data_IF_572550734428
#
_entry.id   IF_572550734428
#
_cell.length_a   1.000
_cell.length_b   1.000
_cell.length_c   1.000
_cell.angle_alpha   90.00
_cell.angle_beta   90.00
_cell.angle_gamma   90.00
#
_symmetry.space_group_name_H-M   'P 1'
#
loop_
_entity.id
_entity.type
_entity.pdbx_description
1 polymer ?
#
# COMPACT_ATOMS: atom_id res chain seq x y z
N UNK A 1 18.85 20.58 -16.34
CA UNK A 1 17.90 20.43 -16.36
C UNK A 1 17.54 20.74 -15.11
N UNK A 2 16.62 22.03 -14.41
CA UNK A 2 16.45 22.67 -13.10
C UNK A 2 15.14 21.61 -12.78
N UNK A 3 15.18 20.76 -11.84
CA UNK A 3 13.64 20.07 -11.36
C UNK A 3 13.24 21.31 -10.42
N UNK A 4 12.08 21.87 -10.28
CA UNK A 4 10.99 22.75 -9.68
C UNK A 4 11.65 22.43 -8.12
N UNK A 5 11.34 21.34 -7.40
CA UNK A 5 11.35 21.49 -5.91
C UNK A 5 12.86 21.05 -5.74
N UNK A 6 13.97 20.43 -6.30
CA UNK A 6 15.30 20.09 -5.54
C UNK A 6 15.48 20.85 -4.41
N UNK A 7 15.88 22.23 -4.40
CA UNK A 7 16.24 23.24 -3.15
C UNK A 7 15.42 23.06 -2.03
N UNK A 8 13.89 23.69 -2.16
CA UNK A 8 13.10 23.35 -0.87
C UNK A 8 12.62 22.04 -0.50
N UNK A 9 12.79 20.51 -1.65
CA UNK A 9 11.77 19.67 -0.85
C UNK A 9 12.21 18.38 -1.42
N UNK A 10 13.01 18.22 -2.78
CA UNK A 10 14.15 16.41 -2.96
C UNK A 10 15.16 16.47 -1.93
N UNK A 11 16.51 17.65 -2.64
CA UNK A 11 17.45 17.37 -1.68
C UNK A 11 17.61 17.51 0.08
N UNK A 12 16.57 18.75 0.54
CA UNK A 12 16.72 18.01 2.07
C UNK A 12 16.22 17.10 2.22
N UNK A 13 15.11 16.26 1.86
CA UNK A 13 14.75 14.82 1.97
C UNK A 13 15.53 13.88 1.74
N UNK A 14 16.52 13.76 0.52
CA UNK A 14 17.33 13.00 0.18
C UNK A 14 18.54 13.23 1.36
N UNK A 15 18.95 14.29 2.36
CA UNK A 15 19.70 13.86 3.07
C UNK A 15 19.49 13.71 4.22
N UNK A 16 17.99 13.33 4.31
CA UNK A 16 17.37 12.67 5.68
C UNK A 16 16.63 13.76 6.64
N UNK A 17 16.42 15.46 5.37
CA UNK A 17 15.60 16.25 6.73
C UNK A 17 14.23 15.86 6.30
N UNK A 18 12.97 16.11 7.26
CA UNK A 18 11.58 15.80 7.29
C UNK A 18 11.36 17.86 7.35
N UNK A 19 11.31 17.64 5.69
CA UNK A 19 10.15 19.19 5.37
C UNK A 19 9.03 19.13 4.48
N UNK A 20 8.30 17.49 5.44
CA UNK A 20 6.67 17.38 4.79
C UNK A 20 5.77 18.15 6.06
N UNK A 21 6.13 18.65 7.33
CA UNK A 21 5.20 18.96 8.01
C UNK A 21 4.75 20.85 7.60
N UNK A 22 3.68 20.56 7.41
CA UNK A 22 2.52 22.30 6.62
C UNK A 22 2.45 22.24 5.55
N UNK A 23 2.95 21.13 4.79
CA UNK A 23 2.77 21.12 3.36
C UNK A 23 1.42 20.49 2.99
N UNK A 24 0.58 20.64 1.91
CA UNK A 24 -0.44 19.83 1.39
C UNK A 24 -0.26 18.62 1.09
N UNK A 25 -0.49 17.65 1.39
CA UNK A 25 -0.36 16.62 1.83
C UNK A 25 -0.56 15.77 0.13
N UNK A 26 -1.87 15.70 -0.16
CA UNK A 26 -1.64 15.14 -1.25
C UNK A 26 -0.90 15.09 -2.37
N UNK A 27 -0.56 16.87 -2.68
CA UNK A 27 0.36 17.55 -3.76
C UNK A 27 2.06 16.52 -3.60
N UNK A 28 2.36 16.98 -2.47
CA UNK A 28 3.63 16.94 -1.70
C UNK A 28 3.88 15.26 -2.13
N UNK A 29 3.29 14.41 -1.54
CA UNK A 29 3.10 13.03 -1.37
C UNK A 29 2.91 12.19 -3.15
N UNK A 30 2.47 13.20 -3.83
CA UNK A 30 2.30 12.81 -5.42
C UNK A 30 3.31 13.13 -5.80
N UNK A 31 4.55 14.34 -5.58
CA UNK A 31 5.43 14.99 -5.92
C UNK A 31 6.87 13.50 -5.65
N UNK A 32 6.31 12.69 -5.24
CA UNK A 32 7.08 11.32 -4.96
C UNK A 32 7.33 10.78 -6.62
N UNK A 33 6.22 10.73 -6.77
CA UNK A 33 6.24 10.38 -8.59
C UNK A 33 7.42 10.88 -9.24
N UNK A 34 7.61 12.54 -9.06
CA UNK A 34 8.05 13.01 -9.98
C UNK A 34 9.84 12.81 -9.36
N UNK A 35 10.05 12.53 -8.14
CA UNK A 35 11.35 12.27 -7.99
C UNK A 35 11.71 11.12 -8.57
N UNK A 36 10.60 10.07 -8.20
CA UNK A 36 10.56 8.14 -9.00
C UNK A 36 10.78 8.43 -10.97
N UNK A 37 10.10 9.52 -11.29
CA UNK A 37 10.85 9.77 -12.78
C UNK A 37 12.17 10.40 -13.13
N UNK A 38 12.32 11.29 -12.22
CA UNK A 38 13.76 11.99 -11.88
C UNK A 38 15.18 10.77 -11.94
N UNK A 39 15.05 9.83 -11.17
CA UNK A 39 16.02 8.84 -10.73
C UNK A 39 16.08 8.22 -12.05
N UNK A 40 14.91 7.35 -12.39
CA UNK A 40 14.59 6.66 -13.86
C UNK A 40 15.70 7.22 -14.94
N UNK A 41 15.18 8.61 -15.05
CA UNK A 41 15.83 9.61 -16.38
C UNK A 41 17.25 9.89 -16.29
N UNK A 42 17.75 10.32 -15.27
CA UNK A 42 18.90 11.05 -14.52
C UNK A 42 19.96 10.11 -14.08
N UNK A 43 19.40 8.72 -13.33
CA UNK A 43 20.47 7.77 -12.12
C UNK A 43 20.88 8.84 -11.31
N UNK A 44 20.51 9.82 -10.90
CA UNK A 44 21.02 10.86 -9.92
C UNK A 44 20.50 10.08 -8.14
N UNK A 45 20.88 9.44 -7.60
CA UNK A 45 20.62 8.80 -6.29
C UNK A 45 19.89 9.23 -5.13
N UNK A 46 20.21 10.97 -5.32
CA UNK A 46 19.55 11.65 -4.93
C UNK A 46 17.99 11.83 -4.46
N UNK A 47 17.25 11.30 -5.83
CA UNK A 47 15.65 11.20 -5.85
C UNK A 47 15.01 10.00 -5.45
N UNK A 48 16.14 8.95 -5.44
CA UNK A 48 15.68 7.51 -4.68
C UNK A 48 15.66 7.80 -3.20
N UNK A 49 16.68 8.44 -2.66
CA UNK A 49 17.06 8.43 -1.74
C UNK A 49 16.07 9.32 -0.73
N UNK A 50 15.55 11.11 -1.38
CA UNK A 50 14.55 11.47 -0.82
C UNK A 50 13.17 10.53 -0.82
N UNK A 51 12.98 9.82 -1.83
CA UNK A 51 11.76 8.99 -1.89
C UNK A 51 11.35 8.20 -0.69
N UNK A 52 12.94 7.23 -0.46
CA UNK A 52 13.37 6.20 0.77
C UNK A 52 12.81 7.27 1.77
N UNK A 53 13.66 8.30 2.38
CA UNK A 53 13.29 8.96 3.89
C UNK A 53 11.92 9.47 3.26
N UNK A 54 11.49 10.31 2.46
CA UNK A 54 9.83 10.93 2.19
C UNK A 54 8.84 9.33 2.86
N UNK A 55 9.14 8.07 2.39
CA UNK A 55 8.23 7.07 2.41
C UNK A 55 8.22 6.95 4.15
N UNK A 56 9.23 7.14 4.64
CA UNK A 56 9.69 7.16 6.26
C UNK A 56 9.22 7.98 7.07
N UNK A 57 9.25 9.55 6.83
CA UNK A 57 8.53 10.45 7.64
C UNK A 57 6.77 10.36 7.21
N UNK A 58 5.94 9.66 5.97
CA UNK A 58 5.06 9.55 6.01
C UNK A 58 4.22 8.44 6.71
N UNK A 59 5.21 7.41 6.66
CA UNK A 59 5.04 6.00 7.73
C UNK A 59 4.62 6.72 9.17
N UNK A 60 5.86 7.76 9.41
CA UNK A 60 5.71 8.28 11.02
C UNK A 60 4.25 8.86 11.67
N UNK A 61 3.36 9.51 10.32
CA UNK A 61 2.53 10.36 10.75
C UNK A 61 1.61 9.64 9.67
N UNK A 62 1.59 8.41 9.70
CA UNK A 62 0.00 7.37 8.95
C UNK A 62 -0.57 7.02 10.76
N UNK A 63 -1.76 7.21 10.16
CA UNK A 63 -3.09 6.12 11.17
C UNK A 63 -2.88 4.89 10.67
N UNK A 64 -3.57 3.98 11.77
CA UNK A 64 -3.26 2.46 11.25
C UNK A 64 -3.67 1.74 10.01
N UNK A 65 -4.95 2.62 9.04
CA UNK A 65 -5.04 2.37 7.97
C UNK A 65 -3.97 2.59 6.92
N UNK A 66 -3.31 3.45 7.30
CA UNK A 66 -1.94 3.96 6.49
C UNK A 66 -2.16 5.33 5.77
N UNK A 67 -3.60 5.64 6.46
CA UNK A 67 -4.16 6.87 5.56
C UNK A 67 -3.51 8.65 6.63
N UNK A 68 -2.50 9.61 6.14
CA UNK A 68 -2.07 10.24 6.72
C UNK A 68 -3.05 12.07 6.15
N UNK A 69 -2.36 12.85 6.43
CA UNK A 69 -2.48 14.47 6.06
C UNK A 69 -3.67 14.95 6.59
N UNK A 70 -4.10 14.95 7.74
CA UNK A 70 -4.92 15.64 8.99
C UNK A 70 -5.64 16.98 8.07
N UNK A 71 -6.30 17.42 7.90
CA UNK A 71 -7.19 18.38 7.22
C UNK A 71 -6.32 19.23 5.97
N UNK A 72 -6.26 17.72 5.07
CA UNK A 72 -4.88 18.31 3.87
C UNK A 72 -3.79 18.44 4.31
N UNK A 73 -2.99 18.82 5.67
CA UNK A 73 -1.66 19.10 5.96
C UNK A 73 -1.12 17.65 6.25
N UNK A 74 -0.16 17.60 5.91
CA UNK A 74 1.15 16.88 6.44
C UNK A 74 1.44 17.83 8.08
N UNK A 75 2.06 16.66 8.84
CA UNK A 75 1.89 16.92 10.21
C UNK A 75 3.66 16.97 10.51
N UNK A 76 3.99 17.36 11.95
CA UNK A 76 5.22 17.13 12.60
C UNK A 76 4.79 15.62 13.38
N UNK A 77 5.61 14.36 13.07
CA UNK A 77 5.58 12.84 13.43
C UNK A 77 5.87 13.10 15.03
N UNK A 78 5.92 12.42 16.24
CA UNK A 78 6.18 12.07 17.23
C UNK A 78 5.32 13.23 18.51
N UNK A 79 4.78 14.52 17.84
CA UNK A 79 4.58 15.78 18.98
C UNK A 79 3.16 15.64 19.30
N UNK A 80 2.33 14.57 18.73
CA UNK A 80 0.86 14.14 19.91
C UNK A 80 -0.19 14.49 18.37
N UNK A 81 0.23 15.29 17.17
CA UNK A 81 -0.81 15.91 16.77
C UNK A 81 -1.43 14.91 15.93
N UNK A 82 -1.00 13.95 15.67
CA UNK A 82 -1.65 12.38 15.11
C UNK A 82 -2.94 11.96 15.87
N UNK A 83 -2.56 12.04 16.84
CA UNK A 83 -3.63 11.61 17.81
C UNK A 83 -4.61 12.41 18.11
N UNK A 84 -4.14 13.88 18.42
CA UNK A 84 -5.18 15.10 18.68
C UNK A 84 -5.78 15.20 17.55
N UNK A 85 -5.37 14.92 16.45
CA UNK A 85 -6.54 15.23 15.01
C UNK A 85 -7.67 14.26 15.39
N UNK A 86 -7.68 12.90 15.88
CA UNK A 86 -8.57 11.94 16.23
C UNK A 86 -10.13 12.20 16.88
N UNK A 87 -9.85 13.34 17.47
CA UNK A 87 -10.75 14.65 18.60
C UNK A 87 -10.91 16.05 17.90
N UNK A 88 -9.87 16.29 16.76
CA UNK A 88 -10.10 17.76 16.46
C UNK A 88 -10.71 18.22 15.43
N UNK A 89 -10.55 16.81 14.11
CA UNK A 89 -11.43 17.19 13.02
C UNK A 89 -12.32 15.88 12.55
N UNK A 90 -13.14 16.18 11.79
CA UNK A 90 -13.47 14.80 11.22
C UNK A 90 -12.69 14.42 9.72
N UNK A 91 -11.91 15.67 9.36
CA UNK A 91 -10.93 15.25 7.88
C UNK A 91 -9.67 14.97 7.89
N UNK A 92 -9.54 13.29 8.36
CA UNK A 92 -8.40 12.83 9.32
C UNK A 92 -7.40 12.27 7.18
N UNK A 93 -8.41 11.76 6.72
CA UNK A 93 -7.60 11.89 5.55
C UNK A 93 -8.18 11.81 4.15
N UNK A 94 -7.73 12.36 3.13
CA UNK A 94 -8.05 12.44 1.53
C UNK A 94 -7.46 11.11 1.20
N UNK A 95 -9.03 10.21 1.16
CA UNK A 95 -8.69 9.21 0.66
C UNK A 95 -8.36 8.28 -0.17
N UNK A 96 -9.24 8.72 -1.58
CA UNK A 96 -8.35 8.18 -2.93
C UNK A 96 -7.46 8.25 -3.13
N UNK A 97 -7.11 9.96 -3.09
CA UNK A 97 -6.04 11.16 -3.48
C UNK A 97 -4.82 10.26 -2.59
N UNK A 98 -4.53 10.32 -1.34
CA UNK A 98 -3.65 9.76 -0.56
C UNK A 98 -3.61 8.35 -1.04
N UNK A 99 -4.52 7.49 -2.00
CA UNK A 99 -4.19 6.13 -1.22
C UNK A 99 -3.40 6.12 -2.89
N UNK A 100 -3.93 6.82 -3.71
CA UNK A 100 -3.56 6.85 -5.16
C UNK A 100 -2.06 7.34 -5.03
N UNK A 101 -1.53 8.30 -4.07
CA UNK A 101 -0.24 8.76 -3.92
C UNK A 101 0.82 7.26 -3.26
N UNK A 102 0.39 7.06 -2.48
CA UNK A 102 1.12 6.03 -1.20
C UNK A 102 1.24 4.66 -2.22
N UNK A 103 0.24 4.54 -2.91
CA UNK A 103 0.41 3.20 -3.80
C UNK A 103 1.55 3.49 -4.98
N UNK A 104 1.56 4.39 -5.23
CA UNK A 104 2.48 4.93 -6.64
C UNK A 104 3.58 5.02 -6.30
N UNK A 105 3.75 5.65 -5.13
CA UNK A 105 5.15 5.83 -4.06
C UNK A 105 5.68 4.68 -4.07
N UNK A 106 4.91 3.27 -3.00
CA UNK A 106 5.18 2.02 -2.97
C UNK A 106 5.74 1.45 -4.39
N UNK A 107 4.96 1.18 -5.63
CA UNK A 107 5.36 0.88 -6.86
C UNK A 107 6.83 1.27 -7.00
N UNK A 108 7.21 2.30 -6.78
CA UNK A 108 8.96 2.75 -7.31
C UNK A 108 9.84 2.74 -5.98
N UNK A 109 9.14 2.76 -4.79
CA UNK A 109 10.27 1.84 -4.09
C UNK A 109 11.00 0.99 -4.16
N UNK A 110 9.54 -0.40 -4.34
CA UNK A 110 9.74 -1.76 -4.46
C UNK A 110 10.61 -1.97 -5.83
N UNK A 111 9.97 -1.11 -6.74
CA UNK A 111 11.09 -1.31 -7.91
C UNK A 111 12.09 -0.75 -7.69
N UNK A 112 12.94 0.27 -7.47
CA UNK A 112 14.60 0.85 -6.61
C UNK A 112 15.07 -0.32 -5.82
N UNK A 113 14.27 -0.63 -4.60
CA UNK A 113 14.95 -1.14 -4.08
C UNK A 113 14.54 -2.72 -3.44
N UNK A 114 13.95 -3.44 -4.13
CA UNK A 114 13.53 -4.71 -3.73
C UNK A 114 13.38 -5.01 -2.54
N UNK A 115 12.03 -4.28 -1.80
CA UNK A 115 12.34 -4.25 -0.37
C UNK A 115 10.88 -4.45 -0.09
N UNK A 116 10.36 -5.67 0.34
CA UNK A 116 9.02 -5.61 0.78
C UNK A 116 8.04 -4.91 1.70
N UNK A 117 9.06 -4.17 2.55
CA UNK A 117 8.06 -3.20 3.50
C UNK A 117 7.46 -2.23 2.53
N UNK A 118 7.40 -1.94 1.87
CA UNK A 118 6.66 -1.04 0.82
C UNK A 118 5.49 -1.54 -0.08
N UNK A 119 5.65 -3.10 -0.12
CA UNK A 119 4.51 -3.72 -0.05
C UNK A 119 3.50 -3.87 0.99
N UNK A 120 4.24 -4.05 2.01
CA UNK A 120 3.53 -4.00 3.36
C UNK A 120 2.41 -2.43 3.07
N UNK A 121 3.25 -1.42 3.14
CA UNK A 121 2.47 -0.23 2.69
C UNK A 121 1.61 -0.04 1.65
N UNK A 122 1.67 -0.43 0.69
CA UNK A 122 1.11 -0.21 -0.24
C UNK A 122 -0.57 -1.21 0.10
N UNK A 123 -0.13 -2.47 0.57
CA UNK A 123 -1.42 -3.77 1.14
C UNK A 123 -2.01 -2.50 2.15
N UNK A 124 -1.91 -2.02 3.06
CA UNK A 124 -2.28 -1.68 3.85
C UNK A 124 -2.95 -0.37 3.62
N UNK A 125 -2.86 0.39 2.58
CA UNK A 125 -3.10 1.57 2.26
C UNK A 125 -4.39 0.94 1.31
N UNK A 126 -4.03 0.18 0.33
CA UNK A 126 -4.95 -0.07 -0.84
C UNK A 126 -6.61 -0.68 -0.34
N UNK A 127 -6.25 -1.92 0.81
CA UNK A 127 -7.09 -2.24 1.84
C UNK A 127 -7.95 -1.44 2.36
N UNK A 128 -7.67 -0.64 3.59
CA UNK A 128 -7.93 0.06 4.09
C UNK A 128 -8.97 1.48 3.70
N UNK A 129 -8.01 1.56 2.42
CA UNK A 129 -8.32 2.96 1.87
C UNK A 129 -9.22 2.95 0.59
N UNK A 130 -8.69 2.68 -0.49
CA UNK A 130 -9.59 2.69 -2.15
C UNK A 130 -10.34 1.68 -1.66
N UNK A 131 -10.50 0.75 -0.88
CA UNK A 131 -11.46 -0.73 -0.92
C UNK A 131 -12.12 -0.66 -0.34
N UNK A 132 -12.47 0.31 0.45
CA UNK A 132 -13.33 0.70 1.48
C UNK A 132 -14.39 2.34 1.41
N UNK A 133 -13.94 2.95 0.18
CA UNK A 133 -14.40 3.73 0.30
C UNK A 133 -15.75 3.89 -0.14
N UNK A 134 -16.37 4.84 -0.16
CA UNK A 134 -17.86 5.06 -0.64
C UNK A 134 -18.18 5.20 -1.87
N UNK A 135 -18.79 4.38 -2.80
CA UNK A 135 -18.87 4.39 -4.11
C UNK A 135 -19.61 5.34 -4.79
N UNK A 136 -19.09 6.51 -5.58
CA UNK A 136 -20.01 7.49 -6.43
C UNK A 136 -21.33 6.97 -6.74
N UNK A 137 -22.19 8.05 -6.82
CA UNK A 137 -23.54 8.20 -6.84
C UNK A 137 -23.52 8.18 -8.66
N UNK A 138 -24.51 8.57 -9.12
CA UNK A 138 -25.02 8.49 -10.15
C UNK A 138 -25.02 10.26 -10.25
N UNK A 139 -25.46 10.98 -9.08
CA UNK A 139 -25.44 12.77 -8.71
C UNK A 139 -24.29 13.22 -9.29
N UNK A 140 -23.47 12.43 -9.33
CA UNK A 140 -21.75 12.80 -9.00
C UNK A 140 -20.82 13.24 -7.32
N UNK A 141 -21.85 12.68 -6.49
CA UNK A 141 -21.52 12.63 -5.10
C UNK A 141 -20.48 11.95 -5.01
N UNK A 142 -19.15 12.24 -4.29
CA UNK A 142 -17.86 10.95 -4.51
C UNK A 142 -17.77 11.41 -2.84
N UNK A 143 -17.06 10.40 -2.23
CA UNK A 143 -16.13 10.53 -0.91
C UNK A 143 -14.89 11.77 -1.19
N UNK A 144 -14.49 12.00 -0.57
CA UNK A 144 -13.46 12.59 -0.31
C UNK A 144 -12.78 12.05 1.24
N UNK A 145 -12.67 12.76 2.39
CA UNK A 145 -12.11 12.44 3.54
C UNK A 145 -12.67 10.80 3.93
N UNK A 146 -11.76 10.05 4.62
CA UNK A 146 -12.24 8.99 5.92
C UNK A 146 -12.32 9.97 7.19
N UNK A 147 -13.48 9.66 7.91
CA UNK A 147 -12.97 10.38 9.45
C UNK A 147 -13.14 8.77 10.36
N UNK A 148 -11.99 9.10 11.00
CA UNK A 148 -11.60 8.50 11.97
C UNK A 148 -11.90 8.64 13.17
N UNK A 149 -12.84 9.59 13.38
CA UNK A 149 -13.42 10.10 15.22
C UNK A 149 -14.50 9.23 15.23
N UNK A 150 -14.66 9.12 17.44
CA UNK A 150 -15.59 8.05 17.23
C UNK A 150 -17.03 7.33 17.11
N UNK A 151 -17.40 8.63 16.34
CA UNK A 151 -18.49 8.78 15.41
C UNK A 151 -18.75 8.73 13.93
N UNK A 152 -17.44 8.35 13.54
CA UNK A 152 -17.19 8.36 11.92
C UNK A 152 -18.20 7.78 11.48
N UNK A 153 -18.73 7.88 10.28
CA UNK A 153 -19.58 7.86 8.98
C UNK A 153 -18.72 7.99 7.34
N UNK A 154 -19.07 7.16 6.98
CA UNK A 154 -19.02 7.44 5.33
C UNK A 154 -19.91 8.21 4.79
N UNK A 155 -19.64 9.46 4.35
CA UNK A 155 -20.08 10.19 3.39
C UNK A 155 -19.53 10.92 2.17
N UNK A 156 -20.71 11.61 1.83
CA UNK A 156 -20.55 12.02 0.43
C UNK A 156 -19.80 13.46 1.11
N UNK A 157 -18.88 14.40 0.01
CA UNK A 157 -18.28 15.48 0.45
C UNK A 157 -19.63 16.24 -0.28
N UNK A 158 -19.58 17.26 0.77
CA UNK A 158 -20.92 18.90 -0.12
C UNK A 158 -20.39 19.27 -1.23
N UNK A 159 -19.09 19.34 -1.38
CA UNK A 159 -19.19 19.57 -2.92
C UNK A 159 -19.18 18.66 -4.14
N UNK A 160 -19.15 18.90 -5.64
CA UNK A 160 -19.50 17.85 -6.24
C UNK A 160 -18.13 17.97 -7.09
N UNK A 161 -17.20 16.91 -7.75
CA UNK A 161 -16.33 16.43 -8.42
C UNK A 161 -14.87 17.21 -7.85
N UNK A 162 -14.91 16.66 -6.48
CA UNK A 162 -13.69 17.31 -5.75
C UNK A 162 -12.41 16.37 -6.52
N UNK A 163 -11.03 16.89 -6.30
CA UNK A 163 -10.31 16.38 -6.52
C UNK A 163 -9.72 14.76 -6.09
N UNK A 164 -10.55 13.60 -5.19
CA UNK A 164 -10.69 12.66 -4.73
C UNK A 164 -11.77 12.08 -5.82
N UNK A 165 -12.80 12.58 -6.38
CA UNK A 165 -13.73 12.00 -7.69
C UNK A 165 -12.83 11.52 -8.81
N UNK A 166 -11.57 12.31 -8.96
CA UNK A 166 -10.98 12.26 -10.40
C UNK A 166 -9.96 11.18 -10.26
N UNK A 167 -9.40 10.98 -8.70
CA UNK A 167 -8.49 10.05 -8.41
C UNK A 167 -9.02 8.99 -8.31
N UNK A 168 -10.42 9.11 -7.71
CA UNK A 168 -10.34 7.93 -7.57
C UNK A 168 -10.64 6.61 -8.75
N UNK A 169 -11.03 7.43 -10.17
CA UNK A 169 -11.24 7.08 -11.23
C UNK A 169 -9.28 6.46 -11.30
N UNK A 170 -8.78 7.31 -11.26
CA UNK A 170 -7.31 6.33 -11.47
C UNK A 170 -7.00 5.39 -10.37
N UNK A 171 -7.71 5.33 -9.34
CA UNK A 171 -6.91 4.47 -8.46
C UNK A 171 -8.02 2.95 -8.85
N UNK A 172 -8.75 3.49 -8.85
CA UNK A 172 -9.74 2.02 -9.18
C UNK A 172 -8.95 1.20 -10.68
N UNK A 173 -8.30 2.02 -11.62
CA UNK A 173 -8.15 1.43 -13.33
C UNK A 173 -6.50 0.79 -12.57
N UNK A 174 -5.92 1.30 -11.78
CA UNK A 174 -4.75 1.02 -11.42
C UNK A 174 -4.51 -0.03 -10.49
N UNK A 175 -5.14 -0.53 -9.64
CA UNK A 175 -5.25 -1.41 -8.27
C UNK A 175 -4.67 -2.36 -8.69
N UNK A 176 -5.27 -3.37 -9.82
CA UNK A 176 -4.82 -4.51 -10.02
C UNK A 176 -3.11 -4.59 -10.77
N UNK A 177 -2.57 -3.22 -10.96
CA UNK A 177 -0.80 -3.41 -11.41
C UNK A 177 -0.50 -3.72 -9.64
N UNK A 178 -1.08 -3.59 -8.57
CA UNK A 178 -0.32 -4.11 -7.19
C UNK A 178 0.03 -5.19 -7.31
N UNK A 179 -0.96 -6.27 -7.48
CA UNK A 179 -0.92 -7.56 -7.26
C UNK A 179 0.11 -8.00 -7.88
N UNK A 180 1.19 -8.35 -8.95
CA UNK A 180 1.90 -8.39 -9.52
C UNK A 180 3.18 -7.70 -10.25
N UNK A 181 4.40 -7.71 -9.82
CA UNK A 181 5.94 -7.53 -10.30
C UNK A 181 6.75 -8.22 -10.91
N UNK A 182 7.66 -7.41 -11.96
CA UNK A 182 7.99 -8.96 -13.02
C UNK A 182 9.56 -7.97 -12.87
N UNK A 183 10.89 -8.79 -12.85
CA UNK A 183 12.07 -8.50 -13.32
C UNK A 183 12.62 -9.49 -14.27
N UNK A 184 13.62 -8.93 -14.87
CA UNK A 184 14.78 -9.96 -16.22
C UNK A 184 14.16 -12.02 -15.42
N UNK A 185 13.95 -12.61 -15.89
CA UNK A 185 13.59 -13.90 -15.23
C UNK A 185 12.63 -14.24 -14.33
N UNK A 186 12.24 -13.33 -13.35
CA UNK A 186 11.24 -13.09 -12.00
C UNK A 186 10.32 -12.82 -11.92
N UNK A 187 9.50 -13.49 -11.37
CA UNK A 187 7.65 -12.75 -11.07
C UNK A 187 7.37 -12.58 -9.45
N UNK A 188 7.47 -11.42 -8.83
CA UNK A 188 7.16 -11.29 -7.89
C UNK A 188 5.68 -11.24 -7.59
N UNK A 189 4.94 -12.27 -6.48
CA UNK A 189 3.72 -11.62 -5.85
C UNK A 189 3.87 -10.54 -4.72
N UNK A 190 2.79 -9.57 -5.25
CA UNK A 190 3.10 -8.43 -3.85
C UNK A 190 1.31 -8.50 -3.16
N UNK A 191 0.40 -8.80 -3.72
CA UNK A 191 -1.15 -9.21 -3.05
C UNK A 191 -1.62 -10.43 -3.37
N UNK A 192 -2.13 -11.53 -2.22
CA UNK A 192 -2.78 -12.46 -2.09
C UNK A 192 -4.00 -12.52 -2.53
N UNK A 193 -3.97 -11.96 -3.74
CA UNK A 193 -5.53 -11.84 -4.52
C UNK A 193 -6.12 -12.55 -5.62
N UNK A 194 -6.94 -13.31 -5.44
CA UNK A 194 -7.46 -13.96 -6.69
C UNK A 194 -7.24 -13.92 -8.18
N UNK A 195 -6.23 -13.92 -8.70
CA UNK A 195 -6.13 -13.24 -9.92
C UNK A 195 -5.50 -14.33 -10.91
N UNK A 196 -5.18 -13.60 -12.53
CA UNK A 196 -4.19 -14.58 -13.39
C UNK A 196 -3.31 -13.89 -14.30
N UNK A 197 -2.03 -14.14 -13.80
CA UNK A 197 -0.79 -13.01 -14.86
C UNK A 197 -0.53 -14.08 -15.92
N UNK A 198 -0.45 -13.36 -17.49
CA UNK A 198 -0.08 -13.79 -18.44
C UNK A 198 1.57 -12.87 -18.88
N UNK A 199 2.38 -13.45 -19.14
CA UNK A 199 3.69 -13.29 -19.03
C UNK A 199 3.95 -13.30 -20.88
N UNK A 200 4.63 -12.76 -21.56
CA UNK A 200 5.40 -13.00 -22.78
C UNK A 200 6.78 -13.41 -22.42
N UNK A 201 6.90 -15.11 -22.29
CA UNK A 201 8.31 -15.54 -22.29
C UNK A 201 9.06 -14.94 -23.67
N UNK A 202 10.31 -15.18 -23.72
CA UNK A 202 11.09 -14.63 -24.49
C UNK A 202 10.88 -16.14 -25.77
N UNK A 203 10.27 -16.12 -25.94
CA UNK A 203 10.46 -17.87 -26.65
C UNK A 203 8.65 -18.24 -26.95
N UNK A 204 7.75 -16.66 -27.52
CA UNK A 204 6.76 -17.39 -28.25
C UNK A 204 5.60 -18.06 -27.09
N UNK A 205 6.22 -18.74 -26.24
CA UNK A 205 4.76 -19.34 -24.60
C UNK A 205 4.18 -18.52 -24.16
N UNK A 206 3.26 -18.25 -24.39
CA UNK A 206 2.49 -17.16 -23.00
C UNK A 206 3.02 -18.19 -21.38
N UNK A 207 3.43 -18.20 -20.83
CA UNK A 207 3.03 -18.74 -19.23
C UNK A 207 2.69 -17.71 -18.35
N UNK A 208 1.46 -18.85 -17.62
CA UNK A 208 -0.14 -18.14 -16.85
C UNK A 208 0.73 -18.73 -15.59
N UNK A 209 0.32 -17.43 -14.98
CA UNK A 209 0.54 -17.93 -12.98
C UNK A 209 -0.98 -17.67 -12.61
N UNK A 210 -1.60 -18.75 -11.79
CA UNK A 210 -2.46 -18.24 -10.53
C UNK A 210 -2.13 -18.12 -9.36
N UNK A 211 -2.81 -17.08 -8.82
CA UNK A 211 -2.65 -17.28 -7.40
C UNK A 211 -4.07 -17.77 -6.63
N UNK A 212 -3.96 -19.03 -5.93
CA UNK A 212 -5.43 -19.60 -5.80
C UNK A 212 -6.00 -18.11 -3.93
N UNK A 213 -6.94 -18.27 -3.54
CA UNK A 213 -7.57 -17.59 -2.55
C UNK A 213 -6.92 -18.15 -1.34
N UNK A 214 -5.76 -17.87 -0.70
CA UNK A 214 -5.71 -17.91 0.15
C UNK A 214 -6.51 -17.79 1.71
N UNK A 215 -8.02 -18.34 1.56
CA UNK A 215 -8.81 -18.02 2.66
C UNK A 215 -8.10 -18.31 4.09
N UNK A 216 -7.96 -17.10 5.16
CA UNK A 216 -7.47 -17.36 6.25
C UNK A 216 -8.77 -18.34 6.61
N UNK A 217 -8.39 -19.93 7.05
CA UNK A 217 -9.00 -20.83 7.49
C UNK A 217 -10.19 -20.30 8.42
N UNK A 218 -11.91 -20.37 7.95
CA UNK A 218 -13.08 -20.09 8.63
C UNK A 218 -13.21 -20.25 10.02
N UNK A 219 -13.10 -18.96 10.90
CA UNK A 219 -12.82 -19.72 11.99
C UNK A 219 -14.08 -20.47 12.39
N UNK A 220 -14.05 -21.61 13.78
CA UNK A 220 -14.98 -22.56 13.53
C UNK A 220 -16.26 -21.52 13.71
N UNK A 221 -17.65 -21.98 13.34
CA UNK A 221 -18.75 -21.14 13.24
C UNK A 221 -19.44 -21.68 14.77
N UNK A 222 -19.20 -20.68 15.73
CA UNK A 222 -19.77 -20.29 16.58
C UNK A 222 -21.35 -20.89 16.43
N UNK A 223 -21.48 -21.72 16.37
CA UNK A 223 -23.03 -22.17 16.50
C UNK A 223 -24.48 -21.22 17.31
N UNK A 224 -24.99 -20.38 16.63
CA UNK A 224 -25.92 -19.48 17.26
C UNK A 224 -26.65 -19.51 17.97
N UNK A 225 -26.32 -19.54 19.32
CA UNK A 225 -26.98 -20.12 20.94
C UNK A 225 -28.31 -20.07 21.14
N UNK A 226 -29.43 -20.72 21.48
CA UNK A 226 -30.88 -20.05 21.23
C UNK A 226 -31.19 -18.55 22.70
N UNK A 227 -31.67 -17.32 22.20
CA UNK A 227 -32.05 -16.81 22.95
C UNK A 227 -32.53 -17.80 24.54
N UNK A 228 -32.55 -16.91 25.73
CA UNK A 228 -33.18 -17.90 27.10
C UNK A 228 -32.22 -18.84 27.69
N UNK A 229 -31.14 -18.10 28.45
CA UNK A 229 -30.27 -18.47 29.48
C UNK A 229 -29.76 -17.42 30.06
N UNK A 230 -29.91 -16.75 31.03
CA UNK A 230 -29.02 -15.76 31.71
C UNK A 230 -27.79 -16.60 32.78
N UNK A 231 -26.60 -15.92 32.25
CA UNK A 231 -25.47 -16.86 33.25
C UNK A 231 -24.98 -15.76 34.47
N UNK A 232 -24.73 -16.42 34.96
CA UNK A 232 -23.58 -16.21 36.15
C UNK A 232 -22.26 -15.87 36.33
N UNK A 233 -21.60 -15.29 36.34
CA UNK A 233 -20.57 -14.39 36.16
C UNK A 233 -19.07 -15.79 36.58
N UNK A 234 -19.44 -16.90 36.29
CA UNK A 234 -18.46 -17.85 36.55
C UNK A 234 -18.04 -19.12 34.82
N UNK A 235 -18.89 -18.57 33.98
CA UNK A 235 -18.72 -19.82 33.24
C UNK A 235 -18.42 -18.86 31.36
N UNK A 236 -17.45 -18.13 31.34
CA UNK A 236 -16.87 -17.73 30.01
C UNK A 236 -15.20 -17.75 29.98
N UNK A 237 -15.37 -19.17 29.53
CA UNK A 237 -13.26 -19.37 29.13
C UNK A 237 -14.04 -20.46 27.65
N UNK A 238 -13.74 -20.17 26.52
CA UNK A 238 -13.31 -20.58 25.48
C UNK A 238 -11.92 -20.58 25.56
N UNK A 239 -11.67 -22.15 26.06
CA UNK A 239 -10.24 -22.13 25.86
C UNK A 239 -9.55 -22.15 24.61
N UNK A 240 -9.03 -21.19 24.10
CA UNK A 240 -8.27 -21.09 22.80
C UNK A 240 -7.13 -22.38 22.39
N UNK A 241 -7.23 -23.44 22.41
CA UNK A 241 -5.51 -24.06 22.03
C UNK A 241 -4.86 -23.49 20.73
N UNK A 242 -4.08 -22.64 20.67
CA UNK A 242 -3.47 -21.78 19.82
C UNK A 242 -1.97 -22.49 20.67
N UNK A 243 -1.26 -23.19 19.85
CA UNK A 243 -0.27 -23.83 19.67
C UNK A 243 0.52 -21.93 18.94
N UNK A 244 1.24 -21.99 19.64
CA UNK A 244 1.53 -20.60 18.85
C UNK A 244 2.93 -20.52 17.75
N UNK A 245 2.71 -20.12 16.80
CA UNK A 245 2.91 -19.90 15.62
C UNK A 245 4.83 -19.24 15.83
N UNK A 246 5.59 -20.03 16.24
CA UNK A 246 6.94 -19.57 16.60
C UNK A 246 7.52 -18.15 15.74
N UNK A 247 7.14 -16.84 16.21
CA UNK A 247 7.55 -15.85 14.99
C UNK A 247 9.34 -16.62 15.73
N UNK A 248 9.99 -16.35 14.84
CA UNK A 248 11.38 -16.11 15.04
C UNK A 248 11.94 -14.41 15.30
N UNK A 249 11.76 -14.43 16.41
CA UNK A 249 12.54 -12.92 16.94
C UNK A 249 14.32 -13.10 15.98
N UNK A 250 14.10 -12.28 14.78
CA UNK A 250 15.13 -12.11 14.28
C UNK A 250 14.77 -10.42 14.37
N UNK A 251 16.12 -9.93 14.22
CA UNK A 251 16.21 -8.41 14.18
C UNK A 251 15.90 -7.61 13.28
N UNK A 252 15.64 -6.27 13.29
CA UNK A 252 14.88 -5.57 12.31
C UNK A 252 16.61 -5.59 11.34
N UNK A 253 16.52 -6.61 10.04
CA UNK A 253 16.64 -6.36 8.77
C UNK A 253 15.41 -6.45 7.89
N UNK A 254 15.91 -5.81 6.36
CA UNK A 254 15.18 -5.74 5.48
C UNK A 254 14.43 -7.08 5.20
N UNK A 255 13.19 -7.56 4.99
CA UNK A 255 12.61 -8.50 4.96
C UNK A 255 13.06 -8.60 3.25
N UNK A 256 14.07 -9.22 2.71
CA UNK A 256 14.12 -9.40 1.06
C UNK A 256 13.26 -9.91 0.60
N UNK A 257 12.42 -9.44 -0.64
CA UNK A 257 10.95 -9.62 -1.57
C UNK A 257 11.80 -10.87 -2.46
N UNK A 258 11.51 -12.03 -2.02
CA UNK A 258 11.83 -13.34 -2.72
C UNK A 258 11.02 -13.17 -4.03
N UNK A 259 11.77 -13.48 -5.15
CA UNK A 259 10.88 -14.19 -6.37
C UNK A 259 10.20 -15.57 -6.35
N UNK A 260 9.40 -15.77 -7.38
CA UNK A 260 8.80 -16.71 -7.89
C UNK A 260 9.68 -16.91 -9.04
N UNK A 261 11.35 -18.18 -8.90
CA UNK A 261 11.57 -18.29 -9.72
C UNK A 261 10.90 -19.49 -10.41
N UNK A 262 10.49 -19.16 -11.58
CA UNK A 262 10.50 -20.34 -12.43
C UNK A 262 11.65 -22.17 -12.69
N UNK A 263 11.15 -22.88 -11.99
CA UNK A 263 11.65 -24.27 -12.21
C UNK A 263 12.09 -24.61 -13.78
N UNK A 264 13.26 -24.12 -14.17
CA UNK A 264 13.86 -24.94 -14.96
C UNK A 264 13.37 -26.60 -14.97
N UNK A 265 12.67 -27.13 -16.55
CA UNK A 265 12.80 -28.60 -16.62
C UNK A 265 14.16 -29.36 -16.45
N UNK A 266 13.86 -30.02 -15.71
CA UNK A 266 15.12 -30.87 -15.41
C UNK A 266 15.40 -31.21 -16.85
N UNK A 267 16.18 -30.96 -17.35
CA UNK A 267 17.15 -31.55 -19.04
C UNK A 267 17.81 -32.23 -18.39
N UNK A 268 16.56 -33.57 -18.87
CA UNK A 268 17.63 -34.87 -18.90
C UNK A 268 18.37 -34.83 -20.18
N UNK A 269 19.02 -35.29 -20.45
CA UNK A 269 20.05 -35.03 -21.41
C UNK A 269 20.06 -35.97 -22.63
N UNK A 270 19.77 -36.10 -23.76
CA UNK A 270 19.86 -36.53 -24.86
C UNK A 270 20.14 -35.47 -25.66
N UNK A 271 21.71 -35.66 -26.50
CA UNK A 271 22.00 -34.09 -27.46
C UNK A 271 21.18 -34.54 -28.97
N UNK A 272 21.32 -33.54 -29.22
CA UNK A 272 21.72 -33.42 -30.72
C UNK A 272 22.25 -31.36 -30.88
N UNK A 273 23.03 -31.95 -31.88
CA UNK A 273 23.88 -30.22 -32.63
C UNK A 273 22.56 -29.98 -33.95
N UNK A 274 22.69 -28.55 -33.58
CA UNK A 274 21.92 -28.21 -34.92
C UNK A 274 22.33 -26.54 -34.92
N UNK A 275 23.25 -26.29 -35.86
CA UNK A 275 23.52 -24.86 -36.44
C UNK A 275 22.01 -24.51 -37.16
N UNK A 276 22.17 -22.97 -37.13
CA UNK A 276 21.09 -21.95 -37.44
C UNK A 276 20.78 -20.79 -36.64
#
# INVERSE_FOLDING_TARGET
MKYLLNGPYFDPLAHGSNVLPGQQAYSHVMAFSSAAMAYIQLGDPRYRDALVNGWRFLDEQSYATGGWGPNELLITPGNGALASSLTTTTNHYETPCGTFATMKAARYLMRFTGDARYGDGLERIMWNGLMTVKPPDSNGNAPYYSSYHPDGRKVFYPEKWPCCSGTLVQGVADYVRNAYFHAPGALYVNLFTPSRVRGAAAAGRSRSHSTPTIQPARPPSCASRPPHRRISPSESACRAGSRPIRRSTSTAGARAWRPIRARSPKSGARGAMATG
#
